data_IF_293262597337
#
_entry.id   IF_293262597337
#
_cell.length_a   1.000
_cell.length_b   1.000
_cell.length_c   1.000
_cell.angle_alpha   90.00
_cell.angle_beta   90.00
_cell.angle_gamma   90.00
#
_symmetry.space_group_name_H-M   'P 1'
#
loop_
_entity.id
_entity.type
_entity.pdbx_description
1 polymer ?
#
# COMPACT_ATOMS: atom_id res chain seq x y z
N UNK A 1 -89.25 11.46 57.74
CA UNK A 1 -88.62 10.99 58.88
C UNK A 1 -87.87 9.24 58.02
N UNK A 2 -88.67 7.92 57.83
CA UNK A 2 -88.45 7.09 56.88
C UNK A 2 -87.73 7.36 55.68
N UNK A 3 -88.93 8.28 54.83
CA UNK A 3 -88.51 8.33 53.38
C UNK A 3 -86.90 9.21 53.66
N UNK A 4 -86.55 9.72 54.07
CA UNK A 4 -85.55 10.57 54.12
C UNK A 4 -84.35 9.85 54.17
N UNK A 5 -84.45 9.00 55.36
CA UNK A 5 -83.09 8.12 55.93
C UNK A 5 -83.22 6.88 54.42
N UNK A 6 -84.54 6.75 53.67
CA UNK A 6 -84.07 5.72 52.04
C UNK A 6 -83.05 6.23 51.27
N UNK A 7 -83.86 7.71 51.45
CA UNK A 7 -82.73 8.42 50.27
C UNK A 7 -81.63 8.54 50.44
N UNK A 8 -81.20 9.22 51.94
CA UNK A 8 -79.96 9.04 52.46
C UNK A 8 -79.01 7.86 52.36
N UNK A 9 -79.76 6.31 52.42
CA UNK A 9 -78.99 5.23 52.24
C UNK A 9 -78.78 4.88 50.71
N UNK A 10 -79.47 5.35 49.73
CA UNK A 10 -79.05 5.51 48.36
C UNK A 10 -78.12 6.40 48.06
N UNK A 11 -78.06 7.40 48.53
CA UNK A 11 -77.24 8.25 48.22
C UNK A 11 -75.74 7.70 48.62
N UNK A 12 -75.79 6.97 50.21
CA UNK A 12 -74.28 6.72 50.51
C UNK A 12 -73.98 5.12 49.82
N UNK A 13 -74.88 4.55 49.26
CA UNK A 13 -74.82 3.54 48.53
C UNK A 13 -74.29 3.83 47.10
N UNK A 14 -74.69 4.90 46.49
CA UNK A 14 -74.10 5.33 45.29
C UNK A 14 -72.70 5.86 45.53
N UNK A 15 -72.20 6.73 46.36
CA UNK A 15 -70.91 7.07 46.92
C UNK A 15 -69.88 5.75 47.33
N UNK A 16 -70.63 4.70 47.98
CA UNK A 16 -70.03 3.74 47.84
C UNK A 16 -69.23 2.77 46.69
N UNK A 17 -69.99 2.71 45.60
CA UNK A 17 -69.65 2.01 44.27
C UNK A 17 -68.92 2.61 43.67
N UNK A 18 -69.07 4.29 43.92
CA UNK A 18 -68.39 5.26 42.95
C UNK A 18 -66.67 5.20 43.63
N UNK A 19 -66.63 5.25 45.18
CA UNK A 19 -65.66 4.84 45.47
C UNK A 19 -65.00 3.65 45.30
N UNK A 20 -65.33 2.29 45.11
CA UNK A 20 -64.69 1.50 44.81
C UNK A 20 -64.51 1.15 43.13
N UNK A 21 -65.57 2.21 42.17
CA UNK A 21 -64.59 2.07 41.08
C UNK A 21 -63.33 3.09 40.87
N UNK A 22 -63.55 4.30 41.61
CA UNK A 22 -62.03 5.21 41.59
C UNK A 22 -61.04 4.38 42.14
N UNK A 23 -61.04 3.23 43.04
CA UNK A 23 -60.67 2.47 43.74
C UNK A 23 -59.75 1.70 42.37
N UNK A 24 -60.28 1.09 41.71
CA UNK A 24 -60.03 -0.05 40.86
C UNK A 24 -59.60 0.44 39.69
N UNK A 25 -59.93 2.15 39.11
CA UNK A 25 -59.71 3.05 37.85
C UNK A 25 -58.00 3.27 38.64
N UNK A 26 -57.47 3.60 39.56
CA UNK A 26 -56.14 4.23 40.55
C UNK A 26 -55.36 2.37 40.55
N UNK A 27 -55.67 1.37 40.90
CA UNK A 27 -55.01 0.42 40.90
C UNK A 27 -54.59 -0.08 39.64
N UNK A 28 -55.64 0.13 38.13
CA UNK A 28 -55.51 -0.21 36.82
C UNK A 28 -54.30 1.32 36.52
N UNK A 29 -54.38 2.46 36.44
CA UNK A 29 -53.59 3.64 36.09
C UNK A 29 -51.95 3.44 37.16
N UNK A 30 -51.97 2.48 38.57
CA UNK A 30 -51.17 2.28 38.91
C UNK A 30 -49.94 1.39 38.20
N UNK A 31 -50.72 0.39 37.70
CA UNK A 31 -50.46 -0.96 37.21
C UNK A 31 -49.84 -0.18 35.57
N UNK A 32 -50.63 0.29 34.40
CA UNK A 32 -49.82 0.88 33.24
C UNK A 32 -48.53 1.88 34.21
N UNK A 33 -49.02 2.67 34.95
CA UNK A 33 -47.56 3.44 35.19
C UNK A 33 -46.13 2.64 35.42
N UNK A 34 -46.23 1.47 35.97
CA UNK A 34 -45.48 0.90 36.37
C UNK A 34 -45.07 0.27 35.17
N UNK A 35 -45.63 -0.33 34.40
CA UNK A 35 -45.49 -0.92 33.21
C UNK A 35 -44.61 0.21 31.98
N UNK A 36 -45.21 1.17 31.82
CA UNK A 36 -44.52 2.50 31.14
C UNK A 36 -42.88 3.24 32.16
N UNK A 37 -43.17 2.94 33.04
CA UNK A 37 -41.58 3.55 33.70
C UNK A 37 -40.78 2.35 33.62
N UNK A 38 -40.87 0.96 33.40
CA UNK A 38 -40.11 -0.65 33.02
C UNK A 38 -39.70 -0.13 31.94
N UNK A 39 -41.01 0.04 30.96
CA UNK A 39 -40.33 -0.14 29.28
C UNK A 39 -39.50 1.54 29.11
N UNK A 40 -39.39 2.58 29.54
CA UNK A 40 -39.09 3.74 29.85
C UNK A 40 -37.41 3.39 30.28
N UNK A 41 -37.30 2.36 31.41
CA UNK A 41 -35.91 2.00 32.04
C UNK A 41 -35.36 1.31 31.01
N UNK A 42 -36.16 0.34 30.02
CA UNK A 42 -35.16 -0.11 29.35
C UNK A 42 -35.04 -0.18 28.25
N UNK A 43 -36.13 1.10 27.57
CA UNK A 43 -35.33 2.11 26.68
C UNK A 43 -34.58 2.95 26.42
N UNK A 44 -33.94 3.62 27.74
CA UNK A 44 -33.05 4.21 28.07
C UNK A 44 -31.42 3.19 28.13
N UNK A 45 -31.74 2.07 29.02
CA UNK A 45 -30.82 1.11 28.59
C UNK A 45 -30.05 1.17 27.51
N UNK A 46 -31.06 0.62 26.37
CA UNK A 46 -30.75 -0.12 24.96
C UNK A 46 -30.01 0.94 24.54
N UNK A 47 -30.86 2.51 24.33
CA UNK A 47 -30.08 3.56 24.23
C UNK A 47 -28.65 3.45 24.43
N UNK A 48 -28.68 4.21 25.60
CA UNK A 48 -26.92 3.93 26.34
C UNK A 48 -25.83 2.76 25.91
N UNK A 49 -26.40 1.61 25.48
CA UNK A 49 -26.10 0.48 25.23
C UNK A 49 -25.46 0.78 23.52
N UNK A 50 -26.40 1.08 22.88
CA UNK A 50 -26.09 1.34 21.47
C UNK A 50 -25.43 2.99 20.84
N UNK A 51 -25.22 3.49 21.94
CA UNK A 51 -24.21 5.26 22.03
C UNK A 51 -23.05 4.29 22.25
N UNK A 52 -22.57 3.45 23.22
CA UNK A 52 -21.30 3.31 23.72
C UNK A 52 -21.08 2.20 22.12
N UNK A 53 -21.83 1.53 21.47
CA UNK A 53 -21.05 0.18 20.56
C UNK A 53 -21.36 1.19 19.54
N UNK A 54 -21.91 2.63 18.87
CA UNK A 54 -21.49 3.35 17.80
C UNK A 54 -20.51 4.17 18.13
N UNK A 55 -20.53 4.75 19.38
CA UNK A 55 -18.68 5.34 19.89
C UNK A 55 -17.47 4.19 19.56
N UNK A 56 -17.73 2.91 19.69
CA UNK A 56 -16.49 2.15 19.92
C UNK A 56 -16.49 2.06 18.38
N UNK A 57 -17.21 1.51 17.65
CA UNK A 57 -17.53 1.50 16.16
C UNK A 57 -16.76 2.37 15.40
N UNK A 58 -17.14 3.90 15.64
CA UNK A 58 -16.42 5.19 14.91
C UNK A 58 -15.15 5.38 15.89
N UNK A 59 -14.76 4.98 16.62
CA UNK A 59 -13.21 4.87 17.46
C UNK A 59 -12.62 3.93 16.13
N UNK A 60 -13.14 2.58 16.07
CA UNK A 60 -12.50 1.56 15.21
C UNK A 60 -12.43 2.18 13.85
N UNK A 61 -13.07 2.68 13.01
CA UNK A 61 -12.83 3.08 12.18
C UNK A 61 -12.15 4.31 11.69
N UNK A 62 -11.81 4.89 12.91
CA UNK A 62 -10.79 5.73 12.63
C UNK A 62 -9.60 5.09 12.48
N UNK A 63 -9.50 4.22 13.41
CA UNK A 63 -8.17 3.94 13.76
C UNK A 63 -7.81 2.78 12.25
N UNK A 64 -9.15 2.16 11.76
CA UNK A 64 -8.65 1.52 10.59
C UNK A 64 -7.91 2.71 9.24
N UNK A 65 -8.74 3.59 9.10
CA UNK A 65 -8.66 4.50 8.06
C UNK A 65 -7.17 5.00 8.89
N UNK A 66 -6.72 5.18 9.56
CA UNK A 66 -5.40 5.87 9.64
C UNK A 66 -4.55 4.61 9.60
N UNK A 67 -4.43 3.36 9.79
CA UNK A 67 -4.00 2.30 9.43
C UNK A 67 -3.74 2.09 7.96
N UNK A 68 -4.79 2.34 7.19
CA UNK A 68 -4.95 2.55 5.42
C UNK A 68 -3.89 3.72 5.43
N UNK A 69 -4.33 4.80 5.37
CA UNK A 69 -3.22 5.79 5.37
C UNK A 69 -1.74 5.51 5.51
N UNK A 70 -1.36 5.02 6.89
CA UNK A 70 -0.18 4.69 6.68
C UNK A 70 0.32 3.58 6.07
N UNK A 71 -0.37 2.15 5.42
CA UNK A 71 -0.16 1.57 4.88
C UNK A 71 0.39 2.26 3.21
N UNK A 72 -0.74 3.17 2.57
CA UNK A 72 -0.80 3.86 1.73
C UNK A 72 0.98 4.55 1.60
N UNK A 73 0.82 5.29 2.45
CA UNK A 73 1.94 5.99 2.21
C UNK A 73 3.03 5.35 2.12
N UNK A 74 3.30 4.15 2.60
CA UNK A 74 4.33 3.28 2.67
C UNK A 74 4.34 2.16 1.57
N UNK A 75 3.46 2.24 0.74
CA UNK A 75 3.18 1.90 -0.52
C UNK A 75 3.70 2.65 -1.70
N UNK A 76 3.30 3.83 -1.59
CA UNK A 76 3.70 4.82 -2.28
C UNK A 76 5.24 5.18 -1.86
N UNK A 77 5.94 5.29 -1.03
CA UNK A 77 7.51 5.57 -0.73
C UNK A 77 8.22 3.87 -1.07
N UNK A 78 7.32 2.73 -0.92
CA UNK A 78 8.33 1.51 -0.85
C UNK A 78 8.71 1.59 -2.82
N UNK A 79 7.37 2.06 -3.67
CA UNK A 79 7.29 1.97 -5.15
C UNK A 79 8.27 3.42 -5.92
N UNK A 80 8.27 5.17 -5.17
CA UNK A 80 8.93 5.16 -5.51
C UNK A 80 10.52 4.58 -5.40
N UNK A 81 11.51 4.44 -4.32
CA UNK A 81 12.61 4.00 -3.94
C UNK A 81 12.95 2.69 -5.07
N UNK A 82 12.05 1.95 -5.56
CA UNK A 82 11.88 1.18 -6.32
C UNK A 82 12.10 1.37 -7.81
N UNK A 83 11.47 2.47 -8.01
CA UNK A 83 11.68 3.34 -9.44
C UNK A 83 12.87 3.71 -9.33
N UNK A 84 13.12 4.57 -8.61
CA UNK A 84 14.75 5.06 -8.33
C UNK A 84 16.03 4.25 -8.40
N UNK A 85 15.92 3.09 -8.03
CA UNK A 85 16.53 2.26 -8.18
C UNK A 85 16.75 1.34 -9.43
N UNK A 86 15.91 1.22 -10.25
CA UNK A 86 15.26 0.56 -11.57
C UNK A 86 16.20 1.73 -12.68
N UNK A 87 16.02 3.04 -12.26
CA UNK A 87 16.51 4.06 -12.68
C UNK A 87 18.13 4.03 -13.12
N UNK A 88 18.01 4.23 -11.80
CA UNK A 88 19.85 4.08 -11.38
C UNK A 88 20.75 2.72 -11.67
N UNK A 89 20.04 1.61 -11.53
CA UNK A 89 20.32 0.69 -12.45
C UNK A 89 20.24 0.26 -13.93
N UNK A 90 19.28 0.86 -14.63
CA UNK A 90 19.53 1.25 -16.04
C UNK A 90 20.47 2.08 -16.19
N UNK A 91 20.60 3.27 -15.63
CA UNK A 91 21.87 4.17 -15.89
C UNK A 91 22.93 3.53 -15.79
N UNK A 92 23.25 2.39 -15.15
CA UNK A 92 24.89 2.53 -14.97
C UNK A 92 25.10 1.08 -15.77
N UNK A 93 23.79 0.50 -16.57
CA UNK A 93 23.84 -0.76 -17.35
C UNK A 93 24.22 -0.17 -18.74
N UNK A 94 23.77 1.09 -19.06
CA UNK A 94 23.80 2.26 -20.43
C UNK A 94 25.16 2.34 -20.45
N UNK A 95 25.74 3.16 -19.03
CA UNK A 95 27.27 3.41 -18.43
C UNK A 95 28.55 2.17 -19.32
N UNK A 96 27.90 0.93 -18.45
CA UNK A 96 29.12 -0.21 -18.68
C UNK A 96 28.60 -1.33 -20.42
N UNK A 97 27.50 -1.09 -20.78
CA UNK A 97 27.63 -0.82 -22.41
C UNK A 97 28.44 -0.06 -23.17
N UNK A 98 28.34 1.11 -23.11
CA UNK A 98 29.17 2.16 -23.38
C UNK A 98 30.68 1.95 -23.15
N UNK A 99 30.88 1.43 -22.15
CA UNK A 99 32.46 1.19 -21.92
C UNK A 99 33.07 -0.12 -22.57
N UNK A 100 32.41 -0.88 -22.52
CA UNK A 100 32.68 -2.43 -23.16
C UNK A 100 32.58 -1.55 -24.83
N UNK A 101 31.39 -1.17 -25.27
CA UNK A 101 31.72 -0.48 -27.13
C UNK A 101 32.96 0.13 -27.06
N UNK A 102 33.45 0.98 -26.45
CA UNK A 102 34.45 2.29 -26.48
C UNK A 102 36.07 1.40 -26.18
N UNK A 103 35.95 -0.03 -25.32
CA UNK A 103 37.29 -0.61 -25.33
C UNK A 103 37.28 -1.41 -26.31
N UNK A 104 36.07 -1.88 -27.14
CA UNK A 104 35.82 -2.97 -27.62
C UNK A 104 36.67 -2.18 -29.22
N UNK A 105 36.14 -1.22 -29.84
CA UNK A 105 36.89 -0.25 -30.83
C UNK A 105 38.12 0.00 -30.42
N UNK A 106 38.81 0.41 -29.04
CA UNK A 106 39.92 0.37 -29.15
C UNK A 106 41.07 -0.70 -28.86
N UNK A 107 40.41 -1.88 -28.85
CA UNK A 107 41.13 -3.04 -28.89
C UNK A 107 41.26 -3.46 -30.50
N UNK A 108 40.21 -3.15 -31.27
CA UNK A 108 39.91 -3.20 -32.90
C UNK A 108 41.05 -2.43 -33.12
N UNK A 109 40.72 -1.48 -33.56
CA UNK A 109 42.16 -0.30 -33.63
C UNK A 109 43.49 -0.58 -33.15
N UNK A 110 43.80 -1.29 -31.86
CA UNK A 110 45.14 -1.80 -31.56
C UNK A 110 45.20 -2.84 -32.59
N UNK A 111 44.51 -3.91 -32.74
CA UNK A 111 44.81 -4.91 -33.35
C UNK A 111 45.24 -4.56 -35.17
N UNK A 112 44.60 -3.33 -35.63
CA UNK A 112 44.09 -3.10 -36.91
C UNK A 112 45.84 -2.52 -36.70
N UNK A 113 46.58 -1.64 -36.00
CA UNK A 113 47.91 -0.79 -35.80
C UNK A 113 48.82 -2.28 -36.09
N UNK A 114 48.82 -2.98 -34.95
CA UNK A 114 49.70 -4.22 -34.88
C UNK A 114 49.79 -4.78 -36.22
N UNK A 115 49.03 -4.93 -36.82
CA UNK A 115 48.69 -6.29 -37.73
C UNK A 115 49.36 -5.10 -39.35
N UNK A 116 49.52 -3.87 -39.29
CA UNK A 116 49.77 -3.02 -40.08
C UNK A 116 51.36 -2.78 -39.83
N UNK A 117 51.97 -3.18 -38.61
CA UNK A 117 53.31 -2.54 -38.29
C UNK A 117 53.90 -4.33 -38.67
N UNK A 118 53.16 -5.34 -38.71
CA UNK A 118 53.85 -6.46 -38.73
C UNK A 118 54.10 -6.57 -40.24
N UNK A 119 53.35 -6.42 -41.02
CA UNK A 119 52.94 -6.28 -42.89
C UNK A 119 54.70 -5.28 -42.98
N UNK A 120 54.30 -4.15 -42.61
CA UNK A 120 55.31 -3.65 -42.64
C UNK A 120 56.63 -3.93 -42.42
N UNK A 121 56.37 -4.64 -41.45
CA UNK A 121 58.00 -5.25 -41.24
C UNK A 121 58.10 -6.61 -41.53
N UNK A 122 57.34 -7.43 -42.12
CA UNK A 122 57.53 -8.21 -43.33
C UNK A 122 58.09 -8.04 -44.67
N UNK A 123 57.43 -6.62 -45.04
CA UNK A 123 57.88 -6.07 -46.35
C UNK A 123 59.56 -5.20 -46.24
N UNK A 124 59.74 -4.92 -44.76
CA UNK A 124 61.21 -4.63 -44.74
C UNK A 124 62.11 -5.45 -45.03
N UNK A 125 61.73 -6.99 -44.13
CA UNK A 125 62.52 -8.25 -44.18
C UNK A 125 62.65 -8.75 -45.49
N UNK A 126 61.73 -8.58 -46.16
CA UNK A 126 61.31 -9.10 -47.55
C UNK A 126 62.83 -8.29 -48.68
N UNK A 127 62.67 -7.19 -48.51
CA UNK A 127 63.16 -5.89 -49.20
C UNK A 127 64.89 -6.54 -49.07
N UNK A 128 64.74 -6.66 -47.39
CA UNK A 128 66.11 -6.63 -47.20
C UNK A 128 67.17 -8.24 -47.28
N UNK A 129 65.94 -9.21 -47.52
CA UNK A 129 66.69 -10.09 -48.33
C UNK A 129 66.88 -10.09 -49.25
N UNK A 130 65.92 -9.43 -50.23
CA UNK A 130 65.99 -9.45 -52.01
C UNK A 130 67.57 -8.88 -52.10
N UNK A 131 67.68 -7.39 -51.11
CA UNK A 131 69.23 -6.97 -51.23
C UNK A 131 70.12 -7.59 -51.16
N UNK A 132 70.04 -8.49 -50.04
CA UNK A 132 71.13 -9.52 -49.82
C UNK A 132 71.08 -10.43 -50.96
N UNK A 133 70.52 -10.92 -51.54
CA UNK A 133 70.76 -12.17 -52.42
C UNK A 133 71.17 -11.22 -53.78
N UNK A 134 70.88 -9.90 -53.95
CA UNK A 134 71.57 -9.05 -54.98
C UNK A 134 72.80 -8.81 -54.76
N UNK A 135 73.50 -8.41 -53.41
CA UNK A 135 74.60 -8.43 -53.13
C UNK A 135 75.42 -9.93 -53.57
N UNK A 136 74.96 -10.70 -52.41
CA UNK A 136 75.44 -12.51 -52.83
C UNK A 136 76.07 -12.53 -54.42
N UNK A 137 75.03 -12.66 -55.21
CA UNK A 137 74.75 -12.51 -56.67
C UNK A 137 76.33 -11.20 -57.42
N UNK A 138 76.32 -10.47 -56.49
CA UNK A 138 76.93 -9.13 -57.37
C UNK A 138 78.66 -9.54 -56.80
N UNK A 139 78.80 -10.46 -56.01
CA UNK A 139 80.07 -10.89 -55.47
C UNK A 139 80.98 -11.00 -56.18
N UNK A 140 82.54 -11.35 -56.48
CA UNK A 140 83.33 -11.54 -57.11
C UNK A 140 83.97 -13.02 -56.81
N UNK A 141 82.91 -13.87 -57.14
CA UNK A 141 83.66 -15.24 -56.91
C UNK A 141 82.61 -16.56 -56.76
N UNK A 142 81.19 -16.55 -57.28
CA UNK A 142 80.67 -17.58 -57.25
C UNK A 142 80.74 -18.36 -58.16
N UNK A 143 80.23 -19.73 -58.42
CA UNK A 143 80.56 -20.72 -58.99
C UNK A 143 79.69 -20.48 -60.49
N UNK A 144 80.11 -20.32 -61.63
CA UNK A 144 79.28 -20.71 -62.60
C UNK A 144 79.08 -22.44 -63.16
N UNK A 145 77.82 -22.89 -62.19
CA UNK A 145 77.59 -24.09 -62.83
C UNK A 145 76.29 -24.78 -62.71
#
# INVERSE_FOLDING_TARGET
>A
MLQDLDILAARVGQIVQLTRQLQADRSTLQSRLAGVERERDELREQLARQKDEHKSMSERLVEHDNEVDAARAQAEASLAALRAQAESAEAALRDEIARHRADGEKAIHNLQASQSECARLRAAAGAARDRLNAILERLPGAPQE
#
